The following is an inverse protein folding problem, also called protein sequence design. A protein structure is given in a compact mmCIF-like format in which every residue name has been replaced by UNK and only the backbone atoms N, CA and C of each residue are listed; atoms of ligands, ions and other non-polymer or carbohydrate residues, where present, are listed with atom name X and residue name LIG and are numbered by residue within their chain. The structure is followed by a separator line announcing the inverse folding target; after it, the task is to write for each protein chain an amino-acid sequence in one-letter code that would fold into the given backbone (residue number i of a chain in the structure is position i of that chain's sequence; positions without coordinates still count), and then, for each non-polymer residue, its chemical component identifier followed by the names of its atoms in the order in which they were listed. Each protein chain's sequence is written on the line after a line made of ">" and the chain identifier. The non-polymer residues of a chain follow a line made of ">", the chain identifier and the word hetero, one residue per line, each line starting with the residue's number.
data_IF_549212947939
#
_entry.id   IF_549212947939
#
_cell.length_a   1.000
_cell.length_b   1.000
_cell.length_c   1.000
_cell.angle_alpha   90.00
_cell.angle_beta   90.00
_cell.angle_gamma   90.00
#
_symmetry.space_group_name_H-M   'P 1'
#
loop_
_entity.id
_entity.type
_entity.pdbx_description
1 polymer ?
#
# COMPACT_ATOMS: atom_id res chain seq x y z
N UNK A 1 49.89 -16.79 -2.22
CA UNK A 1 49.59 -15.42 -1.45
C UNK A 1 48.13 -15.54 -2.17
N UNK A 2 47.16 -15.91 -1.86
CA UNK A 2 45.34 -16.08 -2.06
C UNK A 2 45.02 -14.85 -2.28
N UNK A 3 44.65 -13.91 -2.62
CA UNK A 3 43.45 -12.75 -2.46
C UNK A 3 42.28 -13.11 -2.45
N UNK A 4 42.20 -13.16 -1.26
CA UNK A 4 40.65 -13.41 -1.15
C UNK A 4 39.63 -12.60 -1.24
N UNK A 5 38.81 -12.28 -2.38
CA UNK A 5 37.64 -11.48 -3.02
C UNK A 5 36.48 -11.99 -2.07
N UNK A 6 36.34 -11.18 -1.28
CA UNK A 6 34.74 -11.43 -0.77
C UNK A 6 33.57 -10.42 -1.93
N UNK A 7 32.77 -11.30 -2.38
CA UNK A 7 32.05 -10.84 -3.07
C UNK A 7 30.70 -10.16 -2.20
N UNK A 8 30.88 -8.72 -2.37
CA UNK A 8 30.09 -8.06 -1.61
C UNK A 8 28.99 -8.13 -2.83
N UNK A 9 27.81 -8.88 -2.41
CA UNK A 9 26.62 -9.21 -2.97
C UNK A 9 26.09 -7.75 -3.31
N UNK A 10 25.69 -7.21 -4.59
CA UNK A 10 25.41 -5.67 -5.19
C UNK A 10 23.75 -6.33 -4.60
N UNK A 11 23.58 -5.28 -3.94
CA UNK A 11 22.16 -4.88 -3.43
C UNK A 11 21.44 -4.62 -5.19
N UNK A 12 19.95 -5.28 -4.88
CA UNK A 12 19.61 -5.28 -6.04
C UNK A 12 18.29 -3.89 -6.20
N UNK A 13 18.91 -3.32 -7.05
CA UNK A 13 18.49 -1.76 -7.31
C UNK A 13 17.24 -1.57 -6.89
N UNK A 14 17.03 -0.56 -5.68
CA UNK A 14 15.68 -0.14 -5.25
C UNK A 14 14.27 -0.08 -6.57
N UNK A 15 13.32 -0.85 -6.56
CA UNK A 15 12.43 -0.41 -7.04
C UNK A 15 12.10 1.28 -7.00
N UNK A 16 11.90 1.62 -8.32
CA UNK A 16 11.41 3.23 -8.30
C UNK A 16 10.72 3.10 -9.15
N UNK A 17 10.06 2.47 -10.04
CA UNK A 17 8.49 2.22 -10.84
C UNK A 17 8.32 1.33 -11.08
N UNK A 18 6.38 1.16 -11.25
CA UNK A 18 5.77 0.54 -10.80
C UNK A 18 6.05 -1.06 -11.51
N UNK A 19 5.73 -2.04 -10.55
CA UNK A 19 6.02 -3.18 -11.25
C UNK A 19 4.62 -4.07 -10.86
N UNK A 20 4.25 -5.08 -12.04
CA UNK A 20 3.07 -5.61 -11.97
C UNK A 20 3.85 -7.37 -11.71
N UNK A 21 3.18 -8.17 -11.11
CA UNK A 21 2.96 -9.53 -10.97
C UNK A 21 1.53 -10.38 -11.02
N UNK A 22 1.91 -11.18 -11.57
CA UNK A 22 0.54 -12.08 -11.73
C UNK A 22 -0.15 -12.37 -10.59
N UNK A 23 0.76 -13.39 -9.84
CA UNK A 23 0.11 -13.77 -8.37
C UNK A 23 1.25 -12.71 -7.04
N UNK A 24 0.94 -12.41 -6.19
CA UNK A 24 1.37 -11.82 -5.20
C UNK A 24 3.02 -12.80 -4.43
N UNK A 25 3.08 -14.06 -4.55
CA UNK A 25 3.75 -15.58 -4.51
C UNK A 25 4.99 -15.12 -5.46
N UNK A 26 5.04 -14.68 -6.58
CA UNK A 26 5.95 -14.55 -7.59
C UNK A 26 6.72 -13.14 -7.02
N UNK A 27 6.19 -12.43 -6.22
CA UNK A 27 7.69 -11.27 -6.00
C UNK A 27 8.90 -11.52 -5.09
N UNK A 28 9.78 -11.60 -5.79
CA UNK A 28 10.89 -11.81 -5.31
C UNK A 28 11.06 -11.17 -3.78
N UNK A 29 11.12 -12.63 -2.68
CA UNK A 29 11.87 -11.49 -1.28
C UNK A 29 13.32 -10.47 -1.48
N UNK A 30 13.75 -10.31 -2.61
CA UNK A 30 14.99 -9.16 -2.96
C UNK A 30 14.75 -8.24 -3.25
N UNK A 31 13.68 -7.92 -4.05
CA UNK A 31 13.28 -6.50 -4.01
C UNK A 31 12.12 -6.13 -3.35
N UNK A 32 11.18 -6.98 -2.23
CA UNK A 32 10.08 -6.39 -0.84
C UNK A 32 11.00 -5.45 -0.28
N UNK A 33 10.57 -4.11 -0.07
CA UNK A 33 11.24 -3.55 1.15
C UNK A 33 10.51 -2.50 2.09
N UNK A 34 9.09 -3.23 2.31
CA UNK A 34 8.58 -2.81 3.09
C UNK A 34 8.40 -3.69 4.11
N UNK A 35 8.97 -4.34 5.34
CA UNK A 35 9.05 -4.84 6.30
C UNK A 35 7.81 -4.96 7.13
N UNK A 36 7.07 -4.34 7.13
CA UNK A 36 5.61 -4.39 8.18
C UNK A 36 4.24 -4.49 7.30
N UNK A 37 4.71 -4.64 6.15
CA UNK A 37 3.35 -5.27 5.49
C UNK A 37 4.02 -6.39 4.00
N UNK A 38 3.06 -7.80 4.01
CA UNK A 38 3.32 -8.87 2.90
C UNK A 38 3.15 -8.60 1.62
N UNK A 39 3.39 -8.91 0.63
CA UNK A 39 2.78 -8.65 -0.76
C UNK A 39 1.50 -8.66 -0.59
N UNK A 40 1.18 -10.69 0.02
CA UNK A 40 -0.57 -10.73 -0.12
C UNK A 40 -1.56 -9.49 0.74
N UNK A 41 -0.85 -8.77 1.14
CA UNK A 41 -1.69 -7.45 2.22
C UNK A 41 -1.48 -6.42 1.02
N UNK A 42 -0.90 -6.54 0.33
CA UNK A 42 -1.35 -5.06 -0.58
C UNK A 42 -1.62 -6.04 -2.15
N UNK A 43 -1.70 -7.36 -2.34
CA UNK A 43 -2.47 -7.83 -3.62
C UNK A 43 -4.00 -7.79 -3.78
N UNK A 44 -4.35 -7.96 -5.04
CA UNK A 44 -5.76 -8.17 -5.28
C UNK A 44 -6.45 -9.41 -4.87
N UNK A 45 -7.24 -9.29 -4.23
CA UNK A 45 -8.33 -10.26 -3.30
C UNK A 45 -9.08 -11.30 -4.28
N UNK A 46 -9.07 -10.58 -5.74
CA UNK A 46 -9.97 -11.21 -6.68
C UNK A 46 -9.07 -12.38 -6.95
N UNK A 47 -8.18 -11.97 -8.09
CA UNK A 47 -6.60 -13.58 -8.51
C UNK A 47 -5.33 -13.37 -7.66
N UNK A 48 -5.24 -12.78 -6.99
CA UNK A 48 -4.16 -12.95 -6.20
C UNK A 48 -2.79 -11.78 -7.40
N UNK A 49 -3.47 -10.94 -8.07
CA UNK A 49 -2.20 -10.62 -8.53
C UNK A 49 -1.70 -8.90 -7.94
N UNK A 50 -1.05 -8.48 -8.07
CA UNK A 50 -0.35 -7.25 -7.38
C UNK A 50 0.51 -6.18 -8.49
N UNK A 51 -0.02 -4.89 -8.01
CA UNK A 51 0.55 -3.94 -9.11
C UNK A 51 1.64 -3.04 -7.69
N UNK A 52 2.93 -3.34 -7.63
CA UNK A 52 3.64 -2.73 -6.67
C UNK A 52 4.06 -1.50 -7.12
N UNK A 53 4.02 0.00 -5.98
CA UNK A 53 4.27 1.51 -6.69
C UNK A 53 4.64 1.69 -5.08
N UNK A 54 6.24 2.06 -5.92
CA UNK A 54 7.21 2.03 -4.67
C UNK A 54 6.81 3.15 -3.77
N UNK A 55 6.73 4.09 -4.51
CA UNK A 55 6.37 5.61 -3.94
C UNK A 55 5.34 5.80 -3.00
N UNK A 56 3.73 4.80 -2.97
CA UNK A 56 3.23 4.64 -2.32
C UNK A 56 3.13 3.90 -1.76
N UNK A 57 3.87 2.43 -1.24
CA UNK A 57 4.60 1.77 -0.24
C UNK A 57 4.64 2.36 0.56
N UNK A 58 5.75 3.24 0.25
CA UNK A 58 7.27 4.39 1.04
C UNK A 58 6.08 4.83 2.13
N UNK A 59 4.88 5.76 1.30
CA UNK A 59 4.61 6.70 2.63
C UNK A 59 3.44 5.68 3.37
N UNK A 60 2.79 4.35 2.76
CA UNK A 60 2.25 3.59 3.67
C UNK A 60 3.20 2.80 4.71
N UNK A 61 4.34 2.70 4.52
CA UNK A 61 5.24 1.62 5.41
C UNK A 61 5.82 3.12 6.32
N UNK A 62 6.06 4.45 6.19
CA UNK A 62 6.59 5.30 6.70
C UNK A 62 5.12 5.75 7.52
N UNK A 63 3.98 5.71 7.25
CA UNK A 63 2.88 5.75 8.07
C UNK A 63 2.83 4.62 9.10
N UNK A 64 2.81 3.24 8.71
CA UNK A 64 2.90 2.40 9.67
C UNK A 64 4.07 2.28 10.98
N UNK A 65 5.06 2.93 10.49
CA UNK A 65 6.48 3.39 11.62
C UNK A 65 6.14 4.58 12.24
N UNK A 66 5.07 5.51 11.92
CA UNK A 66 4.94 7.04 12.93
C UNK A 66 3.78 6.28 14.21
N UNK A 67 3.14 5.52 13.56
CA UNK A 67 1.91 4.69 14.42
C UNK A 67 2.21 4.13 15.64
N UNK A 68 3.95 3.25 15.51
CA UNK A 68 4.16 2.90 16.48
C UNK A 68 3.39 1.37 16.26
N UNK A 69 2.32 0.98 16.11
CA UNK A 69 1.51 -0.21 15.98
C UNK A 69 1.10 -0.20 14.67
N UNK A 70 0.43 -2.41 14.53
CA UNK A 70 0.04 -2.56 13.73
C UNK A 70 -0.93 -2.06 12.82
N UNK A 71 -1.08 -2.21 11.60
CA UNK A 71 -1.89 -1.02 10.47
C UNK A 71 -3.11 -2.22 9.63
N UNK A 72 -4.13 -2.91 9.70
CA UNK A 72 -4.05 -3.87 9.13
C UNK A 72 -4.69 -2.96 8.04
N UNK A 73 -4.07 -3.32 6.51
CA UNK A 73 -4.84 -3.18 5.37
C UNK A 73 -5.91 -4.16 4.75
N UNK A 74 -6.99 -3.34 4.61
CA UNK A 74 -7.92 -4.08 4.33
C UNK A 74 -9.05 -4.18 2.85
N UNK A 75 -7.92 -2.97 2.03
CA UNK A 75 -7.39 -3.54 0.73
C UNK A 75 -6.31 -3.01 0.08
N UNK A 76 -5.70 -3.03 -0.57
CA UNK A 76 -4.81 -2.51 -1.86
C UNK A 76 -4.67 -2.64 -2.70
N UNK A 77 -3.85 -3.11 -3.67
CA UNK A 77 -4.38 -3.14 -5.48
C UNK A 77 -5.53 -3.91 -5.91
N UNK A 78 -5.95 -3.96 -6.42
CA UNK A 78 -7.71 -4.19 -7.00
C UNK A 78 -7.60 -4.50 -8.96
N UNK A 79 -7.40 -5.86 -9.18
CA UNK A 79 -7.50 -5.88 -10.21
C UNK A 79 -9.26 -6.04 -10.73
N UNK A 80 -9.38 -5.76 -12.46
CA UNK A 80 -10.08 -4.80 -12.72
C UNK A 80 -11.87 -5.43 -12.39
N UNK A 81 -11.74 -6.82 -12.38
CA UNK A 81 -13.05 -7.90 -12.28
C UNK A 81 -13.27 -7.67 -10.82
N UNK A 82 -12.26 -7.51 -9.79
CA UNK A 82 -12.50 -7.86 -8.14
C UNK A 82 -13.03 -5.94 -7.87
N UNK A 83 -12.28 -5.14 -8.36
CA UNK A 83 -12.67 -3.51 -8.61
C UNK A 83 -14.38 -3.37 -8.57
N UNK A 84 -14.80 -4.04 -10.21
CA UNK A 84 -16.22 -4.38 -10.14
C UNK A 84 -17.01 -5.24 -9.53
N UNK A 85 -16.45 -5.99 -9.48
CA UNK A 85 -17.36 -6.85 -7.89
C UNK A 85 -17.82 -6.17 -6.90
N UNK A 86 -16.74 -5.47 -6.58
CA UNK A 86 -17.38 -4.64 -5.39
C UNK A 86 -17.86 -2.55 -5.51
N UNK A 87 -18.09 -2.96 -6.95
CA UNK A 87 -19.06 -1.87 -6.84
C UNK A 87 -17.73 -0.07 -6.83
N UNK A 88 -16.30 -0.63 -7.21
CA UNK A 88 -15.58 0.26 -7.59
C UNK A 88 -15.57 1.47 -8.19
N UNK A 89 -15.02 2.57 -8.60
CA UNK A 89 -15.10 3.42 -9.50
C UNK A 89 -14.39 3.13 -10.83
N UNK A 90 -14.74 3.41 -11.69
CA UNK A 90 -14.02 3.01 -13.29
C UNK A 90 -12.91 3.49 -13.27
N UNK A 91 -11.99 4.41 -12.65
CA UNK A 91 -10.88 5.32 -12.64
C UNK A 91 -10.31 4.84 -11.10
N UNK A 92 -10.82 4.25 -10.23
CA UNK A 92 -10.45 4.06 -9.02
C UNK A 92 -9.07 3.46 -8.92
N UNK A 93 -8.33 4.87 -7.82
CA UNK A 93 -7.02 4.27 -7.10
C UNK A 93 -6.45 3.37 -6.77
N UNK A 94 -7.68 2.49 -6.38
CA UNK A 94 -6.70 0.88 -6.08
C UNK A 94 -6.21 -0.13 -7.40
N UNK A 95 -6.62 0.13 -8.58
CA UNK A 95 -6.39 -0.61 -10.06
C UNK A 95 -4.69 0.53 -10.44
N UNK A 96 -4.81 1.57 -9.75
CA UNK A 96 -3.35 2.28 -9.94
C UNK A 96 -2.82 1.81 -9.31
N UNK A 97 -2.74 0.94 -8.11
CA UNK A 97 -1.70 0.25 -6.96
C UNK A 97 -1.52 1.57 -5.81
N UNK A 98 -2.11 2.91 -5.78
CA UNK A 98 -1.77 3.98 -5.15
C UNK A 98 -2.66 4.14 -4.12
N UNK A 99 -3.67 3.21 -3.94
CA UNK A 99 -5.01 3.21 -2.87
C UNK A 99 -4.66 2.22 -1.63
N UNK A 100 -5.27 2.48 -0.36
CA UNK A 100 -5.08 1.74 0.86
C UNK A 100 -6.58 2.04 1.27
N UNK A 101 -7.19 1.04 1.77
CA UNK A 101 -8.23 1.09 2.82
C UNK A 101 -7.75 0.15 4.14
N UNK A 102 -7.68 1.50 5.34
CA UNK A 102 -6.82 0.84 6.21
C UNK A 102 -7.86 1.19 7.30
N UNK A 103 -8.00 -0.29 7.93
CA UNK A 103 -9.15 -0.47 9.40
C UNK A 103 -8.77 0.62 10.25
N UNK A 104 -9.90 0.70 10.81
CA UNK A 104 -9.74 2.09 11.97
C UNK A 104 -10.01 1.14 13.32
N UNK A 105 -9.15 -0.01 12.77
CA UNK A 105 -9.16 -1.11 14.50
C UNK A 105 -8.31 -0.88 15.28
N UNK A 106 -8.20 -0.47 16.34
CA UNK A 106 -6.95 0.19 16.82
C UNK A 106 -6.28 1.27 16.97
N UNK A 107 -6.92 2.37 16.07
CA UNK A 107 -6.16 3.80 16.25
C UNK A 107 -7.70 4.38 16.19
N UNK A 108 -7.82 5.79 16.61
CA UNK A 108 -8.61 6.91 16.37
C UNK A 108 -8.40 7.40 14.87
N UNK A 109 -9.50 8.09 14.51
CA UNK A 109 -9.89 8.31 13.55
C UNK A 109 -8.72 9.77 13.25
N UNK A 110 -9.19 10.31 14.26
CA UNK A 110 -8.00 11.56 14.42
C UNK A 110 -6.10 11.45 13.94
N UNK A 111 -5.86 10.64 14.58
CA UNK A 111 -4.39 9.79 14.49
C UNK A 111 -3.98 9.40 13.07
N UNK A 112 -5.43 8.23 12.69
CA UNK A 112 -4.52 7.68 11.91
C UNK A 112 -4.68 8.71 10.36
N UNK A 113 -5.59 9.37 10.15
CA UNK A 113 -5.80 10.53 9.35
C UNK A 113 -4.88 10.98 9.02
N UNK A 114 -4.16 11.97 10.35
CA UNK A 114 -3.19 12.62 10.78
C UNK A 114 -1.37 12.07 10.08
N UNK A 115 -1.53 10.75 10.55
CA UNK A 115 -0.14 10.20 9.92
C UNK A 115 -0.24 9.91 8.52
N UNK A 116 -1.30 9.69 8.15
CA UNK A 116 -1.49 9.25 6.47
C UNK A 116 -1.51 10.96 5.75
N UNK A 117 -2.08 11.64 6.26
CA UNK A 117 -1.62 12.78 5.45
C UNK A 117 -0.45 13.48 5.60
N UNK A 118 0.20 13.14 6.38
CA UNK A 118 1.96 13.49 7.18
C UNK A 118 2.88 12.74 6.36
N UNK A 119 2.08 11.80 5.91
CA UNK A 119 2.65 10.72 4.89
C UNK A 119 2.46 10.86 3.16
N UNK A 120 1.69 12.16 3.11
CA UNK A 120 1.73 12.38 2.01
C UNK A 120 0.61 11.95 1.06
N UNK A 121 -0.43 11.40 1.53
CA UNK A 121 -1.76 10.63 0.89
C UNK A 121 -2.26 12.24 0.86
N UNK A 122 -2.96 11.90 0.00
CA UNK A 122 -3.78 13.22 -0.75
C UNK A 122 -5.50 13.04 -0.93
N UNK A 123 -5.81 11.33 -1.43
CA UNK A 123 -6.83 11.16 -1.47
C UNK A 123 -7.73 10.65 -0.04
N UNK A 124 -8.85 11.34 0.51
CA UNK A 124 -9.24 10.56 1.68
C UNK A 124 -10.78 10.11 1.88
N UNK A 125 -11.44 9.13 1.97
CA UNK A 125 -12.40 8.53 2.23
C UNK A 125 -13.22 7.80 3.41
N UNK A 126 -14.09 9.07 3.97
CA UNK A 126 -14.26 8.51 5.36
C UNK A 126 -15.21 7.47 5.69
N UNK A 127 -15.09 6.18 5.74
CA UNK A 127 -15.95 4.89 5.61
C UNK A 127 -15.76 4.81 7.34
N UNK A 128 -16.77 3.74 7.87
CA UNK A 128 -17.37 3.85 9.03
C UNK A 128 -16.39 2.58 9.91
N UNK A 129 -15.35 1.71 8.91
CA UNK A 129 -14.79 1.10 9.41
C UNK A 129 -13.27 0.76 8.87
N UNK A 130 -13.35 1.73 7.94
CA UNK A 130 -11.88 2.26 7.54
C UNK A 130 -11.59 3.60 7.02
N UNK A 131 -10.29 3.59 6.98
CA UNK A 131 -9.89 4.89 6.04
C UNK A 131 -9.49 4.83 4.62
N UNK A 132 -9.93 5.37 3.29
CA UNK A 132 -9.48 5.20 2.33
C UNK A 132 -8.22 5.84 2.60
N UNK A 133 -7.27 5.85 1.82
CA UNK A 133 -6.01 6.91 1.41
C UNK A 133 -5.62 6.46 -0.32
N UNK A 134 -5.09 7.96 -0.78
CA UNK A 134 -4.31 7.29 -2.35
C UNK A 134 -3.67 8.55 -2.26
N UNK A 135 -2.77 7.89 -3.56
CA UNK A 135 -2.19 9.44 -3.73
C UNK A 135 -2.33 10.06 -5.45
N UNK A 136 -3.86 10.05 -5.79
CA UNK A 136 -4.07 11.06 -6.96
C UNK A 136 -4.23 12.33 -6.37
N UNK A 137 -5.23 13.21 -6.99
CA UNK A 137 -5.19 14.14 -7.08
C UNK A 137 -6.19 14.48 -5.45
N UNK A 138 -5.49 15.64 -4.67
CA UNK A 138 -6.24 16.15 -3.39
C UNK A 138 -8.33 15.92 -3.48
N UNK A 139 -8.15 15.29 -2.48
CA UNK A 139 -9.67 14.89 -2.21
C UNK A 139 -10.17 14.17 -1.33
N UNK A 140 -11.72 14.73 -1.09
CA UNK A 140 -11.98 14.24 0.43
C UNK A 140 -13.81 13.69 0.46
N UNK A 141 -14.20 12.64 0.86
CA UNK A 141 -15.33 11.91 0.37
C UNK A 141 -15.80 11.51 1.38
N UNK A 142 -17.15 11.09 1.65
CA UNK A 142 -18.03 10.36 2.90
C UNK A 142 -17.81 11.60 4.23
N UNK A 143 -18.15 10.90 5.12
CA UNK A 143 -18.20 11.87 6.53
C UNK A 143 -18.12 10.95 7.74
N UNK A 144 -16.78 11.61 8.57
CA UNK A 144 -17.20 11.13 10.10
C UNK A 144 -18.05 11.74 11.00
N UNK A 145 -18.57 11.59 11.96
CA UNK A 145 -19.52 12.72 12.69
C UNK A 145 -18.23 12.98 13.30
N UNK A 146 -18.65 14.45 13.51
CA UNK A 146 -18.39 14.87 14.88
C UNK A 146 -18.14 14.65 16.53
#
# INVERSE_FOLDING_TARGET
>A
MFRSWKSQGEAAPALTQPVHFAHWSEVPAGIWRWPDFSPREIASRGDGSILIVPAALDRLQWARSELARPMLITSGYRDPVHNARVGGAPLSRHKAGDAFDISLRGHTRAQLLAVCHAAGFTGFGFYSTFLHVDCGPARRWGKWGN
#
